data_IF_588237219449
#
_entry.id   IF_588237219449
#
_cell.length_a   1.000
_cell.length_b   1.000
_cell.length_c   1.000
_cell.angle_alpha   90.00
_cell.angle_beta   90.00
_cell.angle_gamma   90.00
#
_symmetry.space_group_name_H-M   'P 1'
#
loop_
_entity.id
_entity.type
_entity.pdbx_description
1 polymer ?
#
# COMPACT_ATOMS: atom_id res chain seq x y z
N UNK A 1 15.47 4.78 22.24
CA UNK A 1 15.12 3.31 22.20
C UNK A 1 13.80 2.94 22.10
N UNK A 2 13.05 3.34 20.82
CA UNK A 2 11.50 2.86 20.98
C UNK A 2 11.22 0.99 21.25
N UNK A 3 10.76 0.81 22.26
CA UNK A 3 10.18 -0.58 22.31
C UNK A 3 8.67 -1.00 21.58
N UNK A 4 9.00 -2.10 20.97
CA UNK A 4 7.72 -2.69 20.28
C UNK A 4 6.46 -2.67 21.42
N UNK A 5 5.41 -2.54 20.59
CA UNK A 5 4.35 -2.54 21.52
C UNK A 5 4.00 -4.24 22.12
N UNK A 6 4.66 -4.53 23.31
CA UNK A 6 4.54 -6.09 23.82
C UNK A 6 2.92 -6.28 24.06
N UNK A 7 2.98 -7.42 22.54
CA UNK A 7 1.66 -8.02 22.61
C UNK A 7 1.46 -8.83 24.50
N UNK A 8 0.34 -8.49 25.18
CA UNK A 8 0.65 -9.01 26.39
C UNK A 8 -0.56 -10.01 26.32
N UNK A 9 -0.16 -11.20 26.37
CA UNK A 9 -0.66 -12.54 26.54
C UNK A 9 -1.80 -12.60 27.78
N UNK A 10 -3.18 -11.79 27.88
CA UNK A 10 -3.97 -12.29 29.01
C UNK A 10 -4.91 -13.10 28.65
N UNK A 11 -5.21 -14.26 29.29
CA UNK A 11 -5.82 -15.56 29.29
C UNK A 11 -7.08 -14.99 30.61
N UNK A 12 -7.88 -15.07 30.32
CA UNK A 12 -9.24 -15.37 30.96
C UNK A 12 -9.69 -16.46 30.71
N UNK A 13 -9.86 -17.40 31.82
CA UNK A 13 -10.68 -18.76 31.89
C UNK A 13 -11.95 -19.04 31.26
N UNK A 14 -12.03 -17.94 30.75
CA UNK A 14 -13.49 -18.17 29.76
C UNK A 14 -13.32 -18.19 28.30
N UNK A 15 -12.12 -18.24 27.75
CA UNK A 15 -12.29 -18.73 26.59
C UNK A 15 -12.25 -18.23 25.30
N UNK A 16 -12.95 -17.16 25.57
CA UNK A 16 -13.95 -16.35 24.20
C UNK A 16 -13.52 -15.04 23.72
N UNK A 17 -12.28 -14.48 24.45
CA UNK A 17 -11.79 -12.89 24.01
C UNK A 17 -10.88 -13.05 23.19
N UNK A 18 -9.51 -14.07 23.23
CA UNK A 18 -8.59 -13.62 21.74
C UNK A 18 -8.68 -14.17 20.56
N UNK A 19 -9.50 -15.32 20.59
CA UNK A 19 -10.12 -15.87 19.09
C UNK A 19 -10.81 -15.35 18.49
N UNK A 20 -11.86 -14.76 19.34
CA UNK A 20 -12.59 -13.40 18.03
C UNK A 20 -11.41 -12.48 17.33
N UNK A 21 -10.87 -11.84 18.73
CA UNK A 21 -9.62 -10.87 18.18
C UNK A 21 -8.88 -10.78 17.34
N UNK A 22 -8.31 -12.22 17.25
CA UNK A 22 -7.38 -12.78 16.13
C UNK A 22 -8.20 -12.66 14.58
N UNK A 23 -9.48 -13.65 14.96
CA UNK A 23 -10.78 -14.15 13.76
C UNK A 23 -10.97 -12.54 13.13
N UNK A 24 -11.28 -11.56 13.86
CA UNK A 24 -11.89 -10.41 13.24
C UNK A 24 -10.29 -9.79 12.72
N UNK A 25 -8.83 -9.82 13.18
CA UNK A 25 -7.72 -9.03 12.31
C UNK A 25 -7.70 -10.26 11.05
N UNK A 26 -7.48 -10.69 11.16
CA UNK A 26 -7.63 -12.23 9.72
C UNK A 26 -8.34 -11.52 8.82
N UNK A 27 -9.66 -11.73 9.30
CA UNK A 27 -10.68 -11.42 8.19
C UNK A 27 -10.12 -9.71 7.56
N UNK A 28 -10.53 -8.81 8.45
CA UNK A 28 -10.22 -7.27 7.82
C UNK A 28 -8.42 -7.25 7.21
N UNK A 29 -7.49 -8.16 7.03
CA UNK A 29 -6.28 -8.19 6.58
C UNK A 29 -6.44 -8.68 5.55
N UNK A 30 -7.54 -9.68 5.13
CA UNK A 30 -7.98 -10.65 3.69
C UNK A 30 -8.54 -9.35 2.69
N UNK A 31 -9.75 -8.81 3.64
CA UNK A 31 -10.70 -7.96 2.71
C UNK A 31 -9.57 -6.88 2.27
N UNK A 32 -8.68 -6.24 2.97
CA UNK A 32 -7.73 -4.89 2.52
C UNK A 32 -7.04 -5.17 1.50
N UNK A 33 -6.68 -6.89 1.31
CA UNK A 33 -5.52 -7.57 0.25
C UNK A 33 -6.67 -7.87 -0.86
N UNK A 34 -7.79 -7.84 -0.96
CA UNK A 34 -9.06 -8.06 -1.39
C UNK A 34 -9.35 -6.61 -2.39
N UNK A 35 -9.51 -5.71 -1.71
CA UNK A 35 -9.51 -4.26 -1.90
C UNK A 35 -9.13 -3.98 -2.84
N UNK A 36 -7.36 -4.01 -2.36
CA UNK A 36 -6.63 -4.09 -2.96
C UNK A 36 -6.05 -4.35 -4.56
N UNK A 37 -6.47 -5.58 -4.78
CA UNK A 37 -6.48 -6.20 -5.94
C UNK A 37 -7.42 -6.03 -6.65
N UNK A 38 -8.86 -5.83 -6.32
CA UNK A 38 -10.13 -5.18 -6.95
C UNK A 38 -9.53 -3.81 -7.89
N UNK A 39 -9.23 -3.19 -6.62
CA UNK A 39 -8.74 -1.75 -7.50
C UNK A 39 -7.67 -1.52 -8.71
N UNK A 40 -6.84 -2.39 -8.64
CA UNK A 40 -5.67 -3.02 -9.58
C UNK A 40 -6.30 -4.00 -10.80
N UNK A 41 -7.05 -4.72 -10.98
CA UNK A 41 -8.06 -5.43 -11.42
C UNK A 41 -8.89 -4.80 -12.34
N UNK A 42 -9.43 -3.60 -12.27
CA UNK A 42 -10.27 -2.44 -13.48
C UNK A 42 -9.29 -2.32 -14.48
N UNK A 43 -10.22 -2.93 -15.48
CA UNK A 43 -9.60 -2.44 -16.84
C UNK A 43 -8.98 -1.91 -17.70
N UNK A 44 -8.10 -1.58 -18.02
CA UNK A 44 -7.48 -0.68 -18.51
C UNK A 44 -7.67 0.17 -19.29
N UNK A 45 -9.17 0.39 -19.35
CA UNK A 45 -9.14 2.07 -20.13
C UNK A 45 -8.21 3.00 -19.58
N UNK A 46 -8.74 3.95 -21.14
CA UNK A 46 -7.27 4.92 -21.37
C UNK A 46 -7.04 5.72 -20.20
N UNK A 47 -8.02 6.12 -18.86
CA UNK A 47 -6.97 6.45 -17.95
C UNK A 47 -8.01 6.09 -16.61
N UNK A 48 -7.62 4.75 -16.03
CA UNK A 48 -7.98 4.57 -14.60
C UNK A 48 -8.43 5.31 -13.92
N UNK A 49 -9.93 5.82 -13.68
CA UNK A 49 -10.59 6.35 -12.94
C UNK A 49 -10.43 6.52 -11.63
N UNK A 50 -9.60 5.34 -11.26
CA UNK A 50 -9.34 5.52 -9.91
C UNK A 50 -7.91 6.76 -9.39
N UNK A 51 -7.06 6.63 -10.83
CA UNK A 51 -5.96 7.30 -10.25
C UNK A 51 -6.15 9.08 -10.47
N UNK A 52 -7.36 9.23 -11.43
CA UNK A 52 -7.32 10.65 -11.46
C UNK A 52 -8.75 10.86 -10.85
N UNK A 53 -9.56 10.44 -10.24
CA UNK A 53 -10.85 10.95 -9.52
C UNK A 53 -10.69 10.24 -8.10
N UNK A 54 -10.18 9.36 -8.01
CA UNK A 54 -10.21 8.57 -6.68
C UNK A 54 -8.85 8.01 -6.49
N UNK A 55 -7.95 9.13 -6.38
CA UNK A 55 -6.36 8.68 -6.08
C UNK A 55 -6.60 8.43 -4.59
N UNK A 56 -7.25 9.34 -4.10
CA UNK A 56 -7.31 9.84 -2.52
C UNK A 56 -7.40 7.93 -2.11
N UNK A 57 -8.98 7.00 -2.52
CA UNK A 57 -8.47 5.49 -2.29
C UNK A 57 -7.48 4.91 -2.20
N UNK A 58 -6.65 5.30 -2.61
CA UNK A 58 -5.64 4.44 -3.02
C UNK A 58 -4.25 4.89 -2.15
N UNK A 59 -4.33 6.18 -1.77
CA UNK A 59 -3.32 5.99 -0.68
C UNK A 59 -3.69 5.64 0.72
N UNK A 60 -5.34 5.90 0.94
CA UNK A 60 -5.75 5.86 2.43
C UNK A 60 -5.96 4.11 2.35
N UNK A 61 -5.89 3.08 1.43
CA UNK A 61 -5.61 2.00 1.55
C UNK A 61 -4.07 1.05 1.76
N UNK A 62 -3.47 2.23 1.21
CA UNK A 62 -2.00 1.89 1.47
C UNK A 62 -1.18 2.32 2.87
N UNK A 63 -2.03 3.71 2.81
CA UNK A 63 -1.30 3.71 4.24
C UNK A 63 -2.31 2.98 5.62
N UNK A 64 -3.29 2.56 5.45
CA UNK A 64 -3.85 1.27 6.26
C UNK A 64 -3.29 0.16 6.72
N UNK A 65 -2.72 -0.48 5.18
CA UNK A 65 -2.23 -1.48 4.78
C UNK A 65 -0.74 -1.30 5.78
N UNK A 66 -0.27 -0.20 5.93
CA UNK A 66 1.17 0.20 6.94
C UNK A 66 0.73 0.50 8.43
N UNK A 67 -0.51 1.20 8.46
CA UNK A 67 -0.71 1.55 9.88
C UNK A 67 -0.99 -0.37 10.03
N UNK A 68 -1.67 -1.39 9.62
CA UNK A 68 -1.42 -2.93 10.55
C UNK A 68 -0.34 -3.65 10.07
N UNK A 69 0.61 -2.53 9.47
CA UNK A 69 2.27 -3.75 9.69
C UNK A 69 2.03 -4.51 8.52
N UNK A 70 1.59 -4.59 7.27
CA UNK A 70 1.74 -5.43 6.67
C UNK A 70 2.33 -5.26 5.31
N UNK A 71 3.59 -4.31 5.71
CA UNK A 71 4.06 -3.60 4.51
C UNK A 71 4.99 -4.97 3.69
N UNK A 72 5.53 -6.08 4.83
CA UNK A 72 6.33 -7.17 4.63
C UNK A 72 5.22 -8.58 3.74
N UNK A 73 4.02 -8.38 4.01
CA UNK A 73 2.94 -9.13 3.19
C UNK A 73 3.31 -9.57 1.87
N UNK A 74 3.70 -10.90 1.41
CA UNK A 74 3.97 -11.26 0.42
C UNK A 74 2.50 -11.05 -0.83
N UNK A 75 1.65 -10.40 -0.60
CA UNK A 75 0.61 -10.47 -1.77
C UNK A 75 0.38 -9.05 -1.58
N UNK A 76 0.83 -8.02 -0.90
CA UNK A 76 0.80 -6.77 -0.15
C UNK A 76 2.27 -6.35 -1.73
N UNK A 77 3.37 -7.09 -1.77
CA UNK A 77 4.79 -6.82 -2.39
C UNK A 77 4.23 -6.83 -3.76
N UNK A 78 3.45 -8.08 -3.70
CA UNK A 78 3.24 -8.64 -5.96
C UNK A 78 2.13 -7.14 -6.03
N UNK A 79 1.27 -6.98 -4.96
CA UNK A 79 0.29 -5.64 -5.75
C UNK A 79 0.75 -4.51 -5.64
N UNK A 80 1.79 -3.75 -4.82
CA UNK A 80 3.17 -2.78 -5.08
C UNK A 80 3.60 -2.93 -6.03
N UNK A 81 3.98 -3.78 -6.30
CA UNK A 81 4.56 -4.13 -8.09
C UNK A 81 4.06 -3.43 -8.98
N UNK A 82 2.55 -4.16 -9.41
CA UNK A 82 1.39 -4.31 -10.30
C UNK A 82 0.98 -2.80 -10.62
N UNK A 83 0.79 -2.49 -8.86
CA UNK A 83 0.54 -0.59 -9.26
C UNK A 83 1.76 0.49 -9.49
N UNK A 84 2.94 0.32 -9.18
CA UNK A 84 4.02 0.66 -9.42
C UNK A 84 3.95 0.77 -10.97
N UNK A 85 4.25 -0.37 -11.62
CA UNK A 85 4.25 -0.33 -13.16
C UNK A 85 3.04 0.48 -13.63
N UNK A 86 1.94 0.01 -12.99
CA UNK A 86 0.42 0.90 -13.76
C UNK A 86 0.86 2.66 -13.59
N UNK A 87 1.39 3.20 -12.25
CA UNK A 87 1.61 4.37 -12.33
C UNK A 87 2.61 4.52 -12.98
N UNK A 88 3.72 4.18 -13.67
CA UNK A 88 4.77 4.11 -14.88
C UNK A 88 4.59 4.36 -16.34
N UNK A 89 3.55 3.22 -16.09
CA UNK A 89 2.96 3.42 -17.80
C UNK A 89 1.54 4.33 -18.08
N UNK A 90 0.72 4.98 -17.04
CA UNK A 90 -0.46 5.58 -17.44
C UNK A 90 -0.85 6.75 -16.75
N UNK A 91 -0.25 7.44 -15.42
CA UNK A 91 -0.87 8.17 -14.69
C UNK A 91 -0.07 9.07 -15.42
N UNK A 92 -0.37 10.49 -15.33
CA UNK A 92 0.10 11.81 -15.90
C UNK A 92 0.50 12.26 -14.54
N UNK A 93 1.83 12.94 -13.96
CA UNK A 93 2.26 14.07 -13.15
C UNK A 93 1.00 14.56 -12.09
N UNK A 94 0.14 15.54 -12.81
CA UNK A 94 -0.33 16.47 -12.36
C UNK A 94 -1.82 15.88 -11.90
N UNK A 95 -1.78 14.48 -12.09
CA UNK A 95 -3.27 13.64 -11.45
C UNK A 95 -3.19 13.60 -9.39
N UNK A 96 -1.79 13.83 -9.20
CA UNK A 96 -1.58 13.55 -7.84
C UNK A 96 -1.59 14.40 -7.18
N UNK A 97 -3.29 14.73 -6.87
CA UNK A 97 -3.46 15.93 -5.76
C UNK A 97 -4.28 15.20 -4.23
N UNK A 98 -3.64 14.05 -3.88
CA UNK A 98 -4.02 13.85 -2.82
C UNK A 98 -3.32 14.28 -1.29
N UNK A 99 -4.03 14.61 -0.35
CA UNK A 99 -3.30 14.88 0.55
C UNK A 99 -2.24 13.92 1.49
N UNK A 100 -1.21 14.46 1.43
CA UNK A 100 0.14 13.47 2.03
C UNK A 100 0.15 13.13 3.41
N UNK A 101 -0.79 11.89 4.34
CA UNK A 101 -0.30 11.75 5.57
C UNK A 101 1.14 11.40 5.83
N UNK A 102 1.58 10.63 4.95
CA UNK A 102 2.46 9.90 4.81
C UNK A 102 3.48 10.97 3.62
N UNK A 103 4.22 11.73 4.45
CA UNK A 103 5.17 12.81 3.48
C UNK A 103 6.21 11.78 2.28
N UNK A 104 6.96 11.08 3.49
CA UNK A 104 7.84 10.86 3.29
C UNK A 104 7.88 8.84 2.57
N UNK A 105 6.80 8.74 2.81
CA UNK A 105 6.25 6.93 2.12
C UNK A 105 6.42 6.65 0.64
N UNK A 106 7.00 5.79 -0.10
CA UNK A 106 7.04 5.54 -1.46
C UNK A 106 5.70 6.32 -2.39
N UNK A 107 4.67 5.80 -1.63
CA UNK A 107 3.20 5.56 -2.60
C UNK A 107 2.72 7.46 -2.10
N UNK A 108 3.13 7.95 -1.43
CA UNK A 108 3.48 9.39 -1.52
C UNK A 108 3.80 10.40 -2.47
N UNK A 109 4.93 9.56 -3.32
CA UNK A 109 5.97 10.48 -3.78
C UNK A 109 5.86 9.54 -5.47
N UNK A 110 5.04 9.52 -6.06
CA UNK A 110 4.55 8.84 -7.31
C UNK A 110 5.39 9.66 -8.33
N UNK A 111 4.80 10.99 -7.80
CA UNK A 111 5.15 11.88 -9.45
C UNK A 111 6.52 12.12 -9.25
N UNK A 112 7.95 12.60 -8.51
CA UNK A 112 8.88 12.18 -7.97
C UNK A 112 9.37 10.87 -8.43
N UNK A 113 8.71 9.59 -8.59
CA UNK A 113 9.31 8.58 -8.93
C UNK A 113 9.34 8.10 -10.16
N UNK A 114 7.75 8.52 -10.59
CA UNK A 114 7.81 8.51 -12.55
C UNK A 114 8.69 9.60 -13.23
N UNK A 115 9.11 10.91 -12.60
CA UNK A 115 10.49 11.47 -12.99
C UNK A 115 11.65 11.44 -12.94
N UNK A 116 12.12 10.21 -11.89
CA UNK A 116 12.91 9.75 -11.84
C UNK A 116 13.61 10.45 -10.43
N UNK A 117 13.40 11.54 -9.66
CA UNK A 117 13.74 12.64 -9.02
C UNK A 117 13.78 11.48 -7.56
N UNK A 118 12.66 10.78 -7.32
CA UNK A 118 12.99 10.12 -5.75
C UNK A 118 14.18 9.23 -5.60
N UNK A 119 14.53 9.09 -4.47
CA UNK A 119 15.59 8.26 -4.37
C UNK A 119 15.68 6.94 -4.28
N UNK A 120 16.32 6.43 -5.10
CA UNK A 120 15.83 5.34 -5.15
C UNK A 120 16.48 4.41 -3.83
N UNK A 121 17.56 4.88 -2.80
CA UNK A 121 17.29 3.94 -1.76
C UNK A 121 16.50 4.26 -0.61
N UNK A 122 15.29 5.10 -1.14
CA UNK A 122 14.29 5.35 -0.06
C UNK A 122 13.48 4.15 -0.45
N UNK A 123 12.90 3.34 -1.74
CA UNK A 123 12.44 2.46 -2.40
C UNK A 123 12.49 1.56 -1.29
N UNK A 124 11.29 0.32 -1.14
CA UNK A 124 11.44 -1.10 -1.00
C UNK A 124 11.99 -1.76 -2.02
N UNK A 125 12.78 -2.85 -1.30
CA UNK A 125 13.62 -3.57 -2.09
C UNK A 125 12.51 -4.29 -3.39
N UNK A 126 11.67 -4.66 -2.81
CA UNK A 126 10.90 -5.17 -4.15
C UNK A 126 10.26 -4.15 -4.88
N UNK A 127 10.65 -3.05 -5.19
CA UNK A 127 10.54 -2.06 -5.99
C UNK A 127 11.69 -1.64 -6.77
N UNK A 128 12.65 -1.30 -6.44
CA UNK A 128 13.74 -0.80 -6.66
C UNK A 128 14.14 -1.46 -8.27
N UNK A 129 14.34 -2.55 -8.73
CA UNK A 129 14.65 -3.40 -9.58
C UNK A 129 12.90 -2.21 -11.13
N UNK A 130 11.93 -2.07 -10.81
CA UNK A 130 10.98 -1.50 -11.58
C UNK A 130 11.50 0.06 -12.21
N UNK A 131 11.98 0.90 -11.32
CA UNK A 131 12.86 2.01 -11.74
C UNK A 131 14.02 2.26 -12.70
N UNK A 132 14.89 0.81 -12.95
CA UNK A 132 16.02 0.46 -13.35
C UNK A 132 15.71 0.47 -15.31
N UNK A 133 14.38 0.86 -15.55
CA UNK A 133 14.01 0.40 -17.14
C UNK A 133 13.32 2.23 -18.06
N UNK A 134 13.15 3.43 -17.20
CA UNK A 134 13.31 4.45 -17.66
C UNK A 134 14.42 5.35 -18.31
N UNK A 135 14.32 5.08 -19.52
CA UNK A 135 15.39 5.43 -20.07
C UNK A 135 15.10 5.97 -21.44
#
# INVERSE_FOLDING_TARGET
MVLPPVVVLLYDTTGGFLFHLFFELEIRVKDLIEEYDALLSYPNSRYPQVFAYNGWMFYDLRDQIHELGLDDHPEVKKLDRQFLKKVLEWVHPDDYKAEKKYPNMWWHNLQEIKQGTYPKEKLPEHLKDLISLSY
#
